data_IF_718582649077
#
_entry.id   IF_718582649077
#
_cell.length_a   1.000
_cell.length_b   1.000
_cell.length_c   1.000
_cell.angle_alpha   90.00
_cell.angle_beta   90.00
_cell.angle_gamma   90.00
#
_symmetry.space_group_name_H-M   'P 1'
#
loop_
_entity.id
_entity.type
_entity.pdbx_description
1 polymer ?
#
# COMPACT_ATOMS: atom_id res chain seq x y z
N UNK A 1 13.87 -17.21 -7.77
CA UNK A 1 12.83 -16.50 -8.64
C UNK A 1 12.24 -15.98 -8.02
N UNK A 2 10.95 -15.42 -8.33
CA UNK A 2 9.56 -14.59 -7.87
C UNK A 2 8.39 -15.62 -7.50
N UNK A 3 8.42 -17.13 -7.83
CA UNK A 3 8.09 -18.20 -7.24
C UNK A 3 8.23 -18.50 -5.53
N UNK A 4 9.53 -18.63 -5.71
CA UNK A 4 10.32 -18.26 -4.44
C UNK A 4 10.11 -17.59 -3.12
N UNK A 5 9.89 -16.26 -3.40
CA UNK A 5 9.39 -15.03 -2.96
C UNK A 5 8.29 -15.00 -2.37
N UNK A 6 7.07 -15.41 -3.17
CA UNK A 6 5.72 -16.27 -3.21
C UNK A 6 5.36 -17.18 -2.16
N UNK A 7 6.62 -18.12 -2.05
CA UNK A 7 6.26 -19.25 -1.28
C UNK A 7 7.06 -18.70 0.27
N UNK A 8 7.84 -18.15 0.27
CA UNK A 8 8.46 -17.49 1.47
C UNK A 8 7.30 -16.40 2.07
N UNK A 9 6.66 -15.41 1.59
CA UNK A 9 5.79 -14.87 1.96
C UNK A 9 4.44 -15.32 2.25
N UNK A 10 4.19 -16.63 2.51
CA UNK A 10 3.06 -17.26 2.20
C UNK A 10 1.77 -16.81 1.56
N UNK A 11 2.24 -16.23 0.24
CA UNK A 11 0.81 -15.85 -0.29
C UNK A 11 0.80 -17.01 -1.78
N UNK A 12 1.73 -18.14 -1.57
CA UNK A 12 1.14 -19.24 -2.73
C UNK A 12 0.67 -20.38 -1.82
N UNK A 13 0.34 -20.61 -0.55
CA UNK A 13 -0.16 -21.30 0.66
C UNK A 13 -1.47 -21.80 0.09
N UNK A 14 -2.34 -20.79 -0.06
CA UNK A 14 -3.35 -20.84 -0.18
C UNK A 14 -4.18 -21.76 -1.79
N UNK A 15 -3.23 -21.44 -2.45
CA UNK A 15 -2.95 -22.48 -3.84
C UNK A 15 -2.02 -23.35 -3.83
N UNK A 16 -2.09 -24.16 -2.72
CA UNK A 16 -1.52 -26.19 -2.80
C UNK A 16 0.10 -25.62 -2.42
N UNK A 17 0.74 -25.03 -2.42
CA UNK A 17 1.85 -24.81 -2.59
C UNK A 17 2.87 -24.58 -0.42
N UNK A 18 3.76 -25.26 -1.08
CA UNK A 18 4.32 -25.39 0.50
C UNK A 18 4.96 -24.23 0.72
N UNK A 19 5.11 -23.94 1.99
CA UNK A 19 5.76 -22.83 2.38
C UNK A 19 7.95 -22.68 1.80
N UNK A 20 8.69 -21.59 1.93
CA UNK A 20 10.04 -21.95 2.02
C UNK A 20 10.26 -21.20 3.75
N UNK A 21 11.25 -21.37 3.80
CA UNK A 21 11.70 -20.79 4.89
C UNK A 21 12.95 -19.61 4.38
N UNK A 22 12.57 -18.51 5.38
CA UNK A 22 12.89 -17.15 4.96
C UNK A 22 13.95 -17.04 5.91
N UNK A 23 15.28 -17.45 5.99
CA UNK A 23 16.28 -18.09 6.41
C UNK A 23 17.02 -16.39 6.71
N UNK A 24 16.91 -15.10 6.12
CA UNK A 24 17.34 -13.69 6.50
C UNK A 24 16.17 -13.10 6.66
N UNK A 25 14.81 -13.30 7.13
CA UNK A 25 14.25 -12.46 7.66
C UNK A 25 14.06 -11.31 6.50
N UNK A 26 14.00 -11.75 5.45
CA UNK A 26 13.69 -10.53 3.98
C UNK A 26 12.36 -9.98 3.49
N UNK A 27 11.37 -11.33 3.80
CA UNK A 27 9.91 -11.43 3.45
C UNK A 27 9.09 -10.50 4.47
N UNK A 28 8.29 -9.77 3.82
CA UNK A 28 7.10 -9.38 4.87
C UNK A 28 5.52 -10.45 4.64
N UNK A 29 5.61 -10.37 5.38
CA UNK A 29 4.24 -12.01 5.28
C UNK A 29 3.31 -11.60 4.63
N UNK A 30 2.91 -11.98 3.64
CA UNK A 30 1.31 -11.85 2.90
C UNK A 30 0.34 -11.95 4.10
N UNK A 31 -0.49 -10.82 3.83
CA UNK A 31 -1.95 -10.85 5.08
C UNK A 31 -3.17 -10.42 4.38
N UNK A 32 -4.00 -10.99 4.25
CA UNK A 32 -5.31 -10.81 3.54
C UNK A 32 -5.83 -9.98 5.31
N UNK A 33 -6.82 -8.66 5.23
CA UNK A 33 -7.35 -8.31 6.30
C UNK A 33 -8.55 -7.79 5.65
N UNK A 34 -9.55 -8.11 6.59
CA UNK A 34 -10.92 -7.86 6.64
C UNK A 34 -11.42 -6.57 6.92
N UNK A 35 -12.57 -5.47 6.67
CA UNK A 35 -12.46 -4.24 6.79
C UNK A 35 -12.99 -3.79 7.89
N UNK A 36 -12.70 -4.67 9.08
CA UNK A 36 -13.06 -5.30 10.82
C UNK A 36 -11.52 -5.00 11.59
N UNK A 37 -10.23 -5.79 10.53
CA UNK A 37 -9.58 -5.63 11.16
C UNK A 37 -8.16 -4.57 11.27
N UNK A 38 -9.16 -3.29 11.19
CA UNK A 38 -7.89 -2.12 11.83
C UNK A 38 -6.92 -1.98 12.55
N UNK A 39 -7.18 -2.66 13.69
CA UNK A 39 -5.96 -2.76 14.61
C UNK A 39 -4.87 -3.63 14.55
N UNK A 40 -5.40 -4.55 13.36
CA UNK A 40 -4.42 -5.42 13.17
C UNK A 40 -3.46 -5.07 12.27
N UNK A 41 -3.93 -4.72 11.27
CA UNK A 41 -3.66 -3.77 10.00
C UNK A 41 -2.65 -2.89 10.78
N UNK A 42 -2.84 -2.08 11.63
CA UNK A 42 -1.81 -1.10 11.98
C UNK A 42 -0.52 -2.22 12.58
N UNK A 43 -0.99 -2.90 13.65
CA UNK A 43 -0.07 -3.79 13.85
C UNK A 43 0.75 -4.40 13.34
N UNK A 44 0.29 -4.71 11.93
CA UNK A 44 1.24 -5.16 10.80
C UNK A 44 1.93 -4.32 10.54
N UNK A 45 1.80 -3.48 10.41
CA UNK A 45 2.46 -1.88 9.40
C UNK A 45 3.61 -1.66 10.53
N UNK A 46 3.41 -1.78 11.93
CA UNK A 46 4.24 -1.61 13.13
C UNK A 46 4.94 -2.29 13.12
N UNK A 47 5.16 -3.70 13.05
CA UNK A 47 5.77 -4.94 13.32
C UNK A 47 6.56 -5.19 12.31
N UNK A 48 6.07 -5.43 11.00
CA UNK A 48 6.70 -6.33 9.98
C UNK A 48 6.96 -5.10 9.10
N UNK A 49 6.65 -4.14 8.77
CA UNK A 49 7.38 -3.03 7.92
C UNK A 49 8.64 -2.02 8.52
N UNK A 50 7.96 -1.27 9.80
CA UNK A 50 8.66 0.20 10.85
C UNK A 50 9.86 -0.73 11.49
N UNK A 51 9.35 -1.97 12.30
CA UNK A 51 10.69 -2.22 12.70
C UNK A 51 11.42 -2.91 12.36
N UNK A 52 11.10 -3.20 10.84
CA UNK A 52 11.83 -4.38 10.10
C UNK A 52 13.19 -3.77 10.02
N UNK A 53 14.64 -4.37 10.65
CA UNK A 53 15.95 -4.05 10.51
C UNK A 53 17.04 -2.79 8.95
N UNK A 54 15.90 -3.57 8.26
CA UNK A 54 16.47 -3.02 6.68
C UNK A 54 15.10 -2.11 6.77
N UNK A 55 14.55 -1.45 7.39
CA UNK A 55 13.28 -0.21 6.84
C UNK A 55 14.26 0.80 7.14
N UNK A 56 14.33 2.08 5.90
CA UNK A 56 15.35 3.64 6.55
C UNK A 56 15.07 4.01 7.97
N UNK A 57 16.15 4.50 8.62
CA UNK A 57 16.37 5.02 9.43
C UNK A 57 15.53 5.90 9.85
N UNK A 58 14.45 6.38 10.67
CA UNK A 58 13.41 7.29 10.93
C UNK A 58 13.29 7.76 12.14
N UNK A 59 12.71 8.94 12.42
CA UNK A 59 12.50 9.59 13.92
C UNK A 59 10.94 9.19 14.53
N UNK A 60 11.18 8.78 15.46
CA UNK A 60 9.71 8.12 16.21
C UNK A 60 8.61 9.15 15.46
N UNK A 61 8.37 10.58 15.15
CA UNK A 61 7.49 11.28 15.00
C UNK A 61 7.22 10.92 13.51
N UNK A 62 8.08 10.61 12.55
CA UNK A 62 7.94 10.37 11.16
C UNK A 62 7.51 9.25 10.60
N UNK A 63 8.04 7.30 11.71
CA UNK A 63 7.10 6.39 11.71
C UNK A 63 5.73 6.54 12.01
N UNK A 64 5.33 7.41 12.84
CA UNK A 64 4.20 7.79 12.96
C UNK A 64 3.09 8.54 11.90
N UNK A 65 3.83 9.08 11.22
CA UNK A 65 3.28 9.58 9.95
C UNK A 65 3.10 9.09 8.63
N UNK A 66 4.43 7.67 8.73
CA UNK A 66 4.30 6.57 8.32
C UNK A 66 2.99 5.75 7.98
N UNK A 67 3.19 5.53 9.28
CA UNK A 67 1.60 4.50 10.07
C UNK A 67 0.33 5.06 9.29
N UNK A 68 0.54 6.69 9.99
CA UNK A 68 -1.15 7.12 9.29
C UNK A 68 -1.48 7.04 8.17
N UNK A 69 -0.45 7.15 7.37
CA UNK A 69 -0.60 7.83 6.07
C UNK A 69 -0.75 6.17 5.21
N UNK A 70 -0.02 5.28 5.72
CA UNK A 70 -0.29 3.81 5.29
C UNK A 70 -1.80 3.29 5.79
N UNK A 71 -1.68 3.73 7.02
CA UNK A 71 -3.60 3.69 7.14
C UNK A 71 -4.54 4.02 6.46
N UNK A 72 -4.31 5.47 5.92
CA UNK A 72 -4.82 6.03 5.19
C UNK A 72 -5.39 5.31 3.75
N UNK A 73 -4.42 4.36 3.17
CA UNK A 73 -4.92 3.96 2.15
C UNK A 73 -5.79 2.68 2.41
N UNK A 74 -5.35 1.93 3.54
CA UNK A 74 -6.59 0.85 3.98
C UNK A 74 -7.84 1.61 4.07
N UNK A 75 -7.84 2.69 5.06
CA UNK A 75 -8.90 3.58 4.90
C UNK A 75 -9.99 3.69 3.71
N UNK A 76 -9.29 4.29 2.84
CA UNK A 76 -9.20 4.55 1.64
C UNK A 76 -10.08 3.17 0.85
N UNK A 77 -9.53 2.37 0.42
CA UNK A 77 -10.11 1.06 0.52
C UNK A 77 -11.25 0.47 0.92
N UNK A 78 -11.49 0.65 1.98
CA UNK A 78 -13.00 0.19 2.74
C UNK A 78 -14.06 1.46 2.46
N UNK A 79 -13.37 2.63 2.71
CA UNK A 79 -14.51 3.74 2.63
C UNK A 79 -15.02 4.17 1.46
N UNK A 80 -13.99 3.86 -0.10
CA UNK A 80 -14.58 4.28 -1.07
C UNK A 80 -13.98 3.00 -2.38
N UNK A 81 -13.37 1.78 -2.21
CA UNK A 81 -13.89 0.85 -2.74
C UNK A 81 -14.62 0.05 -2.51
N UNK A 82 -15.58 0.19 -1.29
CA UNK A 82 -16.47 -0.87 -0.93
C UNK A 82 -15.87 -2.35 -1.10
N UNK A 83 -14.51 -2.29 -0.73
CA UNK A 83 -13.63 -3.73 -0.91
C UNK A 83 -14.08 -4.30 0.22
N UNK A 84 -13.94 -5.79 0.43
CA UNK A 84 -14.56 -6.99 1.43
C UNK A 84 -12.74 -6.64 1.96
N UNK A 85 -11.83 -7.05 1.32
CA UNK A 85 -10.81 -7.63 1.72
C UNK A 85 -9.35 -6.69 1.28
N UNK A 86 -7.95 -6.51 2.06
CA UNK A 86 -7.08 -5.85 1.41
C UNK A 86 -5.73 -6.72 1.74
N UNK A 87 -4.91 -6.85 0.66
CA UNK A 87 -4.19 -7.53 0.57
C UNK A 87 -2.92 -7.18 0.64
N UNK A 88 -1.93 -7.12 1.60
CA UNK A 88 -0.51 -6.91 1.98
C UNK A 88 1.11 -7.60 1.92
N UNK A 89 2.05 -7.45 1.27
CA UNK A 89 2.93 -8.38 1.59
C UNK A 89 4.37 -7.38 1.09
N UNK A 90 5.35 -7.36 1.02
CA UNK A 90 6.80 -6.76 0.68
C UNK A 90 7.70 -7.91 0.42
N UNK A 91 9.03 -7.13 0.27
CA UNK A 91 10.42 -7.89 0.28
C UNK A 91 11.18 -7.17 0.32
N UNK A 92 12.16 -7.36 0.61
CA UNK A 92 13.35 -6.40 0.99
C UNK A 92 14.54 -7.39 0.19
N UNK A 93 15.47 -7.00 -0.87
CA UNK A 93 16.30 -6.97 -1.80
C UNK A 93 18.06 -7.14 -0.60
N UNK A 94 18.29 -7.11 -0.21
CA UNK A 94 19.70 -7.10 0.36
C UNK A 94 21.14 -7.03 -0.40
N UNK A 95 20.95 -7.57 -1.70
CA UNK A 95 21.82 -8.07 -2.29
C UNK A 95 21.53 -7.25 -3.82
N UNK A 96 20.63 -6.54 -4.12
CA UNK A 96 20.70 -4.75 -4.94
C UNK A 96 21.30 -4.35 -4.83
N UNK A 97 21.79 -3.48 -5.99
CA UNK A 97 21.86 -1.80 -5.72
C UNK A 97 20.50 -1.38 -4.96
N UNK A 98 21.37 -0.07 -4.14
CA UNK A 98 20.52 0.32 -3.28
C UNK A 98 19.16 -0.19 -2.20
N UNK A 99 19.68 -1.32 -1.80
CA UNK A 99 18.74 -2.37 -0.90
C UNK A 99 17.38 -2.22 -0.83
N UNK A 100 16.58 -2.59 -2.25
CA UNK A 100 15.11 -1.73 -2.27
C UNK A 100 14.65 -2.87 -1.08
N UNK A 101 13.54 -2.13 -0.29
CA UNK A 101 12.57 -2.87 -0.23
C UNK A 101 10.96 -2.40 -0.73
N UNK A 102 10.44 -3.67 -0.63
CA UNK A 102 9.06 -3.02 -1.79
C UNK A 102 8.08 -3.67 -0.53
N UNK A 103 6.94 -2.66 -0.87
CA UNK A 103 5.71 -2.92 -0.05
C UNK A 103 4.50 -2.87 -0.90
N UNK A 104 3.68 -4.02 -1.16
CA UNK A 104 2.37 -3.69 -1.69
C UNK A 104 0.86 -3.64 -1.18
N UNK A 105 0.15 -2.96 -1.85
CA UNK A 105 -0.87 -3.18 -0.99
C UNK A 105 -1.70 -3.24 -2.21
N UNK A 106 -2.98 -4.10 -1.98
CA UNK A 106 -3.92 -4.19 -3.21
C UNK A 106 -5.17 -4.84 -2.28
N UNK A 107 -6.21 -3.90 -2.89
CA UNK A 107 -7.47 -3.83 -2.73
C UNK A 107 -8.36 -4.63 -3.96
N UNK A 108 -9.49 -5.35 -4.07
CA UNK A 108 -10.62 -5.24 -5.32
C UNK A 108 -11.86 -4.56 -5.16
N UNK A 109 -11.65 -3.71 -4.82
CA UNK A 109 -13.03 -2.28 -4.48
C UNK A 109 -13.23 -1.63 -6.26
N UNK A 110 -13.58 -0.63 -5.82
CA UNK A 110 -14.08 0.22 -6.89
C UNK A 110 -12.93 0.91 -7.26
N UNK A 111 -12.51 1.22 -8.60
CA UNK A 111 -11.54 1.79 -9.04
C UNK A 111 -11.03 2.92 -8.57
N UNK A 112 -10.09 3.78 -8.69
CA UNK A 112 -10.13 5.48 -7.92
C UNK A 112 -10.80 5.86 -9.14
N UNK A 113 -10.82 5.73 -10.66
CA UNK A 113 -10.97 5.92 -11.92
C UNK A 113 -12.75 6.21 -11.66
N UNK A 114 -13.31 5.20 -10.94
CA UNK A 114 -14.99 5.44 -10.81
C UNK A 114 -15.32 6.33 -9.75
N UNK A 115 -14.59 6.20 -8.44
CA UNK A 115 -14.79 7.33 -7.66
C UNK A 115 -14.67 8.72 -7.98
N UNK A 116 -13.33 9.04 -8.61
CA UNK A 116 -13.14 10.31 -9.25
C UNK A 116 -13.82 10.57 -10.16
N UNK A 117 -14.80 10.35 -11.65
CA UNK A 117 -15.37 10.31 -12.57
C UNK A 117 -16.88 10.29 -11.79
N UNK A 118 -17.17 10.01 -10.88
CA UNK A 118 -18.18 9.96 -10.11
C UNK A 118 -18.43 11.33 -9.09
N UNK A 119 -17.77 11.43 -8.99
CA UNK A 119 -17.43 13.03 -7.69
C UNK A 119 -17.37 14.58 -8.25
N UNK A 120 -16.70 13.99 -9.74
CA UNK A 120 -16.53 15.62 -10.51
C UNK A 120 -17.43 15.16 -11.14
N UNK A 121 -18.15 14.22 -11.86
CA UNK A 121 -18.84 14.15 -12.91
C UNK A 121 -18.71 14.49 -14.31
N UNK A 122 -17.35 14.19 -14.43
CA UNK A 122 -16.40 14.07 -15.91
C UNK A 122 -16.09 12.73 -15.98
N UNK A 123 -16.71 12.32 -16.84
CA UNK A 123 -16.91 10.85 -18.02
C UNK A 123 -15.60 10.79 -18.69
N UNK A 124 -15.03 11.80 -19.14
CA UNK A 124 -14.29 12.08 -20.46
C UNK A 124 -12.19 11.32 -19.84
N UNK A 125 -12.08 12.09 -18.69
CA UNK A 125 -10.92 11.75 -17.85
C UNK A 125 -10.60 10.06 -18.23
N UNK A 126 -8.99 9.83 -18.69
CA UNK A 126 -8.53 8.61 -18.41
C UNK A 126 -8.07 8.07 -17.21
N UNK A 127 -7.44 7.08 -16.82
CA UNK A 127 -7.69 6.40 -15.52
C UNK A 127 -6.19 6.77 -15.08
N UNK A 128 -5.50 7.32 -15.88
CA UNK A 128 -4.09 8.06 -15.41
C UNK A 128 -4.18 9.38 -14.73
N UNK A 129 -5.13 10.60 -15.41
CA UNK A 129 -5.98 11.50 -14.98
C UNK A 129 -6.14 11.18 -14.15
N UNK A 130 -7.43 10.15 -13.69
CA UNK A 130 -7.32 10.02 -12.03
C UNK A 130 -6.86 10.01 -11.09
N UNK A 131 -5.79 8.94 -11.40
CA UNK A 131 -4.66 8.95 -10.55
C UNK A 131 -4.19 10.30 -10.08
N UNK A 132 -3.18 10.64 -11.15
CA UNK A 132 -2.76 12.08 -10.96
C UNK A 132 -3.56 12.84 -10.31
N UNK A 133 -5.14 13.11 -10.77
CA UNK A 133 -6.16 13.99 -10.12
C UNK A 133 -5.94 13.90 -8.20
N UNK A 134 -6.06 12.13 -7.98
CA UNK A 134 -6.21 11.69 -6.59
C UNK A 134 -4.93 11.95 -5.82
N UNK A 135 -3.64 12.11 -6.34
CA UNK A 135 -2.72 12.34 -6.06
C UNK A 135 -2.22 13.26 -5.72
N UNK A 136 -2.98 14.22 -6.19
CA UNK A 136 -2.86 15.78 -5.53
C UNK A 136 -3.34 16.65 -4.61
N UNK A 137 -2.44 16.98 -3.47
CA UNK A 137 -2.82 17.42 -2.09
C UNK A 137 -3.93 18.16 -1.84
N UNK A 138 -5.17 17.80 -1.38
CA UNK A 138 -6.46 18.55 -0.54
C UNK A 138 -7.34 17.88 -1.78
N UNK A 139 -7.29 17.05 -3.01
CA UNK A 139 -8.28 16.48 -3.70
C UNK A 139 -8.63 14.91 -2.82
N UNK A 140 -9.86 15.11 -2.06
CA UNK A 140 -10.44 14.04 -1.92
C UNK A 140 -11.94 13.72 -2.67
N UNK A 141 -12.39 12.42 -2.72
CA UNK A 141 -13.98 12.06 -2.99
C UNK A 141 -15.02 12.56 -1.80
N UNK A 142 -14.58 12.30 -0.74
CA UNK A 142 -14.62 12.84 0.59
C UNK A 142 -15.46 13.48 0.77
N UNK A 143 -17.12 13.64 0.82
CA UNK A 143 -17.79 14.67 1.41
C UNK A 143 -17.84 15.02 2.96
N UNK A 144 -17.53 16.15 3.39
CA UNK A 144 -17.48 16.29 5.15
C UNK A 144 -16.48 15.96 6.09
N UNK A 145 -15.01 15.03 5.47
CA UNK A 145 -14.11 14.86 6.03
C UNK A 145 -12.82 15.27 5.73
N UNK A 146 -12.21 15.98 6.27
CA UNK A 146 -10.92 16.21 5.91
C UNK A 146 -9.68 15.03 5.38
N UNK A 147 -9.72 15.08 3.98
CA UNK A 147 -8.87 14.05 3.60
C UNK A 147 -7.58 14.62 2.61
N UNK A 148 -7.33 13.45 1.82
CA UNK A 148 -6.35 14.09 0.52
C UNK A 148 -4.97 14.39 1.55
N UNK A 149 -4.73 14.09 2.98
CA UNK A 149 -3.08 14.33 2.82
C UNK A 149 -2.46 13.32 2.82
N UNK A 150 -2.94 12.30 3.41
CA UNK A 150 -2.25 10.79 3.42
C UNK A 150 -1.72 10.34 2.41
N UNK A 151 -1.93 10.33 1.16
CA UNK A 151 -0.89 9.66 -0.01
C UNK A 151 0.28 10.99 -0.62
N UNK A 152 -0.10 12.48 -0.22
CA UNK A 152 1.08 13.18 0.03
C UNK A 152 2.65 12.75 0.96
N UNK A 153 1.85 12.49 2.23
CA UNK A 153 3.19 12.23 3.13
C UNK A 153 3.66 11.11 3.18
N UNK A 154 3.16 10.23 2.18
CA UNK A 154 4.04 8.84 1.94
C UNK A 154 4.71 9.32 0.77
N UNK A 155 4.15 10.05 -0.49
CA UNK A 155 5.04 10.63 -1.48
C UNK A 155 5.82 11.00 -1.10
N UNK A 156 6.08 12.26 -0.04
CA UNK A 156 7.36 12.72 -0.01
C UNK A 156 8.56 12.50 1.16
N UNK A 157 7.71 11.02 1.82
CA UNK A 157 8.66 10.26 2.63
C UNK A 157 9.49 9.72 1.36
N UNK A 158 8.99 8.38 0.56
CA UNK A 158 9.39 8.01 -0.26
C UNK A 158 10.37 8.24 -1.43
N UNK A 159 9.87 9.90 -1.74
CA UNK A 159 10.67 10.68 -2.63
C UNK A 159 12.11 11.20 -2.23
N UNK A 160 12.24 11.53 -0.62
CA UNK A 160 13.37 11.57 -0.11
C UNK A 160 13.90 10.60 0.08
N UNK A 161 13.70 8.89 0.47
CA UNK A 161 14.14 7.89 0.44
C UNK A 161 15.12 7.38 -1.12
N UNK A 162 14.84 8.13 -1.99
CA UNK A 162 14.77 7.85 -3.44
C UNK A 162 13.93 6.46 -3.94
N UNK A 163 13.24 6.53 -3.58
CA UNK A 163 12.01 5.70 -3.32
C UNK A 163 11.15 5.94 -4.99
N UNK A 164 10.36 4.79 -4.96
CA UNK A 164 9.15 5.13 -6.19
C UNK A 164 8.08 4.37 -5.65
N UNK A 165 6.64 5.22 -5.97
CA UNK A 165 5.71 4.94 -6.44
C UNK A 165 5.06 4.26 -7.25
N UNK A 166 3.94 2.82 -7.33
CA UNK A 166 3.40 2.37 -8.50
C UNK A 166 1.75 2.31 -8.13
N UNK A 167 1.29 3.05 -9.11
CA UNK A 167 -0.33 3.15 -8.41
C UNK A 167 -1.11 2.43 -9.68
N UNK A 168 -1.44 1.47 -9.50
CA UNK A 168 -2.40 0.69 -10.61
C UNK A 168 -3.76 0.33 -10.52
N UNK A 169 -4.53 1.34 -10.68
CA UNK A 169 -5.95 1.27 -11.13
C UNK A 169 -6.97 1.50 -12.35
N UNK A 170 -7.62 0.04 -12.84
CA UNK A 170 -8.76 -0.30 -13.76
C UNK A 170 -7.15 -0.39 -14.86
N UNK A 171 -7.47 0.44 -15.70
CA UNK A 171 -6.05 0.40 -17.05
C UNK A 171 -5.07 1.28 -17.10
N UNK A 172 -5.30 2.46 -15.95
CA UNK A 172 -4.00 3.43 -15.65
C UNK A 172 -3.47 2.70 -14.72
N UNK A 173 -2.13 3.15 -14.81
CA UNK A 173 -0.81 3.20 -13.97
C UNK A 173 0.37 4.66 -14.00
#
# INVERSE_FOLDING_TARGET
GISNILRKNNFLIPYGYSPLSDKYDTTLLYKKFTTKEDKEFYKYISEQLLQKPDFPAHSELLGKKIKESIFELYANAITHGDCSFIHVCGQFFPRKHNKPLYFTIVDKGITIKENVIKYLQNNEMTSAETIEWAMKRGNTTKSNIPGGLGLGIIFEFIQKNNGKIHIVSSDGY
#
